data_IF_040142383732
#
_entry.id   IF_040142383732
#
_cell.length_a   1.000
_cell.length_b   1.000
_cell.length_c   1.000
_cell.angle_alpha   90.00
_cell.angle_beta   90.00
_cell.angle_gamma   90.00
#
_symmetry.space_group_name_H-M   'P 1'
#
loop_
_entity.id
_entity.type
_entity.pdbx_description
1 polymer ?
#
# COMPACT_ATOMS: atom_id res chain seq x y z
N UNK A 1 -32.61 -42.33 1.23
CA UNK A 1 -31.15 -41.91 1.02
C UNK A 1 -31.06 -40.14 0.76
N UNK A 2 -30.53 -39.54 2.26
CA UNK A 2 -30.00 -38.03 2.22
C UNK A 2 -28.86 -38.08 1.24
N UNK A 3 -29.14 -37.01 0.90
CA UNK A 3 -27.95 -35.90 0.04
C UNK A 3 -27.29 -35.17 1.71
N UNK A 4 -26.08 -35.19 1.33
CA UNK A 4 -25.21 -34.75 2.59
C UNK A 4 -25.57 -33.00 2.03
N UNK A 5 -25.76 -32.38 2.66
CA UNK A 5 -25.48 -31.12 2.36
C UNK A 5 -23.89 -30.64 2.50
N UNK A 6 -23.88 -30.38 1.12
CA UNK A 6 -22.48 -29.64 1.42
C UNK A 6 -22.52 -27.93 1.57
N UNK A 7 -21.86 -28.59 2.96
CA UNK A 7 -21.55 -26.96 3.52
C UNK A 7 -20.24 -25.73 2.93
N UNK A 8 -20.94 -24.96 2.31
CA UNK A 8 -20.50 -24.18 1.77
C UNK A 8 -19.22 -23.32 2.84
N UNK A 9 -18.15 -23.85 2.72
CA UNK A 9 -17.23 -23.15 3.49
C UNK A 9 -17.31 -21.58 3.27
N UNK A 10 -17.31 -21.09 3.55
CA UNK A 10 -17.24 -19.16 3.68
C UNK A 10 -15.67 -19.20 3.95
N UNK A 11 -15.39 -18.73 2.61
CA UNK A 11 -13.55 -18.07 2.99
C UNK A 11 -13.37 -16.96 3.56
N UNK A 12 -12.45 -17.10 4.48
CA UNK A 12 -12.20 -15.43 5.20
C UNK A 12 -12.02 -14.49 3.95
N UNK A 13 -12.12 -13.21 4.43
CA UNK A 13 -12.09 -12.43 3.77
C UNK A 13 -10.71 -12.41 2.99
N UNK A 14 -9.31 -12.65 3.64
CA UNK A 14 -8.18 -12.60 3.30
C UNK A 14 -8.08 -13.66 2.31
N UNK A 15 -8.84 -15.15 2.08
CA UNK A 15 -8.74 -16.07 1.51
C UNK A 15 -9.30 -15.70 -0.02
N UNK A 16 -10.51 -14.85 0.44
CA UNK A 16 -11.59 -14.43 -0.41
C UNK A 16 -10.53 -13.44 -1.91
N UNK A 17 -9.97 -12.12 -1.04
CA UNK A 17 -9.21 -11.60 -1.87
C UNK A 17 -8.00 -12.16 -2.61
N UNK A 18 -6.81 -13.20 -1.91
CA UNK A 18 -5.98 -13.71 -2.57
C UNK A 18 -6.71 -15.06 -4.10
N UNK A 19 -8.18 -15.36 -3.79
CA UNK A 19 -8.62 -15.72 -4.92
C UNK A 19 -8.73 -15.39 -6.10
N UNK A 20 -9.58 -13.99 -5.52
CA UNK A 20 -9.70 -13.12 -6.64
C UNK A 20 -8.38 -12.40 -7.25
N UNK A 21 -7.77 -12.16 -6.45
CA UNK A 21 -6.38 -11.76 -7.13
C UNK A 21 -5.63 -12.76 -8.08
N UNK A 22 -5.69 -14.59 -7.60
CA UNK A 22 -4.99 -15.47 -8.56
C UNK A 22 -6.18 -15.92 -10.10
N UNK A 23 -7.46 -15.58 -9.37
CA UNK A 23 -8.60 -15.70 -10.70
C UNK A 23 -7.51 -14.64 -11.91
N UNK A 24 -7.95 -13.28 -11.77
CA UNK A 24 -8.21 -11.91 -12.51
C UNK A 24 -6.28 -12.06 -12.75
N UNK A 25 -5.44 -12.76 -12.24
CA UNK A 25 -4.14 -12.67 -12.34
C UNK A 25 -4.03 -13.78 -13.94
N UNK A 26 -4.39 -15.00 -13.64
CA UNK A 26 -4.58 -15.36 -14.81
C UNK A 26 -5.32 -15.34 -15.90
N UNK A 27 -6.13 -14.45 -15.80
CA UNK A 27 -6.82 -13.83 -16.93
C UNK A 27 -6.02 -12.63 -17.36
N UNK A 28 -4.95 -12.45 -16.89
CA UNK A 28 -3.81 -11.25 -17.49
C UNK A 28 -2.84 -11.93 -17.72
N UNK A 29 -3.05 -13.57 -18.16
CA UNK A 29 -1.65 -14.24 -18.20
C UNK A 29 -0.24 -13.78 -17.13
N UNK A 30 -1.07 -13.96 -16.17
CA UNK A 30 0.11 -12.99 -15.09
C UNK A 30 -0.02 -14.49 -13.51
N UNK A 31 1.26 -14.34 -13.09
CA UNK A 31 1.59 -15.03 -12.13
C UNK A 31 0.86 -14.92 -10.67
N UNK A 32 -0.10 -14.83 -10.21
CA UNK A 32 -0.49 -14.62 -8.62
C UNK A 32 0.63 -13.83 -7.73
N UNK A 33 2.13 -14.60 -7.65
CA UNK A 33 3.16 -14.10 -7.19
C UNK A 33 3.54 -13.24 -7.42
N UNK A 34 3.40 -12.39 -8.78
CA UNK A 34 3.87 -11.43 -9.20
C UNK A 34 3.13 -9.80 -8.35
N UNK A 35 2.51 -10.59 -7.58
CA UNK A 35 0.93 -9.34 -7.08
C UNK A 35 1.06 -9.53 -5.66
N UNK A 36 1.29 -8.44 -5.08
CA UNK A 36 2.17 -7.94 -3.68
C UNK A 36 0.66 -7.25 -2.92
N UNK A 37 -0.76 -7.95 -2.10
CA UNK A 37 -1.27 -7.82 -1.65
C UNK A 37 -0.39 -7.16 -0.13
N UNK A 38 -0.93 -5.78 -0.12
CA UNK A 38 -0.72 -4.75 1.04
C UNK A 38 -2.07 -4.73 1.60
N UNK A 39 -2.17 -5.52 2.77
CA UNK A 39 -3.14 -4.93 3.74
C UNK A 39 -3.21 -3.82 4.72
N UNK A 40 -3.74 -2.73 4.20
CA UNK A 40 -4.03 -1.52 4.83
C UNK A 40 -4.84 -1.38 5.88
N UNK A 41 -3.82 -1.44 7.51
CA UNK A 41 -4.22 -1.58 8.60
C UNK A 41 -4.39 -0.34 9.47
N UNK A 42 -4.65 0.76 8.60
CA UNK A 42 -4.64 2.23 9.27
C UNK A 42 -5.89 2.19 10.05
N UNK A 43 -5.60 2.37 11.41
CA UNK A 43 -7.16 2.85 12.49
C UNK A 43 -7.70 1.08 12.63
N UNK A 44 -6.53 -0.29 12.54
CA UNK A 44 -7.18 -1.18 12.88
C UNK A 44 -6.35 -1.29 14.47
N UNK A 45 -7.09 -1.98 15.19
CA UNK A 45 -6.73 -2.81 16.29
C UNK A 45 -5.66 -4.07 16.42
N UNK A 46 -4.36 -3.73 17.17
CA UNK A 46 -3.70 -4.90 16.99
C UNK A 46 -4.17 -6.20 16.47
N UNK A 47 -4.99 -6.70 17.13
CA UNK A 47 -5.86 -7.65 17.55
C UNK A 47 -6.24 -8.48 15.95
N UNK A 48 -6.85 -7.51 15.54
CA UNK A 48 -6.83 -7.31 13.82
C UNK A 48 -6.08 -7.81 12.68
N UNK A 49 -4.82 -7.26 12.84
CA UNK A 49 -4.19 -6.90 12.32
C UNK A 49 -3.10 -8.60 12.54
N UNK A 50 -2.96 -9.13 14.26
CA UNK A 50 -2.35 -10.49 14.67
C UNK A 50 -3.20 -11.24 14.14
N UNK A 51 -4.41 -11.41 14.04
CA UNK A 51 -5.19 -12.04 13.14
C UNK A 51 -5.21 -12.64 11.76
N UNK A 52 -4.57 -11.53 10.87
CA UNK A 52 -4.19 -12.05 9.51
C UNK A 52 -2.77 -12.22 9.15
N UNK A 53 -1.52 -11.77 10.30
CA UNK A 53 -0.87 -12.39 10.54
C UNK A 53 -0.71 -13.93 10.59
N UNK A 54 -1.74 -14.56 11.38
CA UNK A 54 -1.64 -15.78 12.00
C UNK A 54 -2.29 -16.54 10.22
N UNK A 55 -3.15 -15.84 9.35
CA UNK A 55 -3.66 -16.20 8.14
C UNK A 55 -2.39 -16.03 7.28
N UNK A 56 -1.37 -15.76 7.64
CA UNK A 56 -0.09 -15.65 7.01
C UNK A 56 -0.41 -14.86 5.90
N UNK A 57 -0.11 -13.30 6.25
CA UNK A 57 -0.07 -12.23 5.59
C UNK A 57 0.96 -11.51 6.32
N UNK A 58 1.59 -11.37 5.09
CA UNK A 58 3.28 -10.57 5.25
C UNK A 58 3.15 -9.12 5.08
N UNK A 59 2.04 -8.48 4.28
CA UNK A 59 2.63 -7.43 3.69
C UNK A 59 1.83 -6.15 4.00
N UNK A 60 2.02 -5.21 5.42
CA UNK A 60 1.03 -4.45 5.57
C UNK A 60 1.19 -2.77 5.07
N UNK A 61 -0.02 -2.37 5.17
CA UNK A 61 0.26 -0.72 4.84
C UNK A 61 -0.02 0.10 5.66
N UNK A 62 0.72 1.46 5.95
CA UNK A 62 0.11 2.26 6.79
C UNK A 62 -0.02 3.77 6.23
N UNK A 63 -0.65 4.62 6.70
CA UNK A 63 -0.86 6.04 6.69
C UNK A 63 0.27 7.12 7.16
N UNK A 64 0.56 6.44 8.64
CA UNK A 64 1.66 7.44 9.33
C UNK A 64 2.58 6.94 9.87
N UNK A 65 3.24 7.72 9.94
CA UNK A 65 4.57 7.09 11.05
C UNK A 65 4.47 6.97 12.43
N UNK A 66 3.56 7.98 12.90
CA UNK A 66 3.18 7.89 14.77
C UNK A 66 2.17 6.59 14.60
N UNK A 67 1.27 6.32 13.73
CA UNK A 67 0.53 5.45 14.07
C UNK A 67 1.36 3.57 14.31
N UNK A 68 2.35 3.62 12.86
CA UNK A 68 3.42 2.54 13.32
C UNK A 68 4.05 2.62 14.89
N UNK A 69 4.59 3.62 14.89
CA UNK A 69 5.51 3.79 16.22
C UNK A 69 4.85 3.13 17.23
N UNK A 70 3.47 3.22 17.67
CA UNK A 70 2.53 3.32 18.52
C UNK A 70 1.92 1.81 18.75
N UNK A 71 1.75 1.34 17.46
CA UNK A 71 1.57 -0.81 17.61
C UNK A 71 1.89 -1.68 16.87
N UNK A 72 3.16 -1.38 15.68
CA UNK A 72 3.95 -2.08 15.15
C UNK A 72 5.45 -2.42 16.50
N UNK A 73 5.76 -2.09 16.86
CA UNK A 73 7.14 -2.54 17.49
C UNK A 73 7.21 -3.78 18.23
N UNK A 74 5.73 -4.43 19.00
CA UNK A 74 6.16 -5.56 19.21
C UNK A 74 5.03 -6.78 18.56
N UNK A 75 4.31 -5.97 17.50
CA UNK A 75 4.16 -7.23 16.62
C UNK A 75 5.19 -7.17 15.59
N UNK A 76 6.62 -6.32 15.28
CA UNK A 76 7.75 -6.75 14.36
C UNK A 76 8.73 -8.04 15.08
N UNK A 77 8.73 -7.45 16.60
CA UNK A 77 9.55 -8.67 17.53
C UNK A 77 8.86 -9.90 17.37
N UNK A 78 7.38 -10.06 17.19
CA UNK A 78 7.47 -10.91 17.40
C UNK A 78 6.67 -11.78 15.78
N UNK A 79 6.95 -11.20 14.64
CA UNK A 79 6.97 -11.45 13.44
C UNK A 79 7.80 -10.98 12.73
N UNK A 80 8.92 -11.26 12.61
CA UNK A 80 10.26 -10.68 11.94
C UNK A 80 10.11 -10.45 10.43
N UNK A 81 9.08 -11.80 9.74
CA UNK A 81 8.93 -11.43 8.07
C UNK A 81 7.83 -10.31 7.44
N UNK A 82 7.11 -9.68 8.79
CA UNK A 82 6.54 -9.11 8.08
C UNK A 82 6.80 -7.67 7.39
N UNK A 83 6.62 -7.06 6.50
CA UNK A 83 7.26 -6.02 5.86
C UNK A 83 6.09 -5.15 6.27
N UNK A 84 6.31 -3.69 6.38
CA UNK A 84 5.55 -2.68 6.69
C UNK A 84 5.34 -1.61 5.59
N UNK A 85 4.66 -1.48 4.54
CA UNK A 85 4.73 -0.10 3.53
C UNK A 85 4.36 1.60 4.06
N UNK A 86 4.87 2.52 3.62
CA UNK A 86 3.78 3.65 3.68
C UNK A 86 3.31 4.26 2.66
N UNK A 87 2.02 3.96 2.70
CA UNK A 87 1.11 4.19 1.75
C UNK A 87 0.57 5.35 1.59
N UNK A 88 0.42 6.31 3.31
CA UNK A 88 -0.08 7.77 3.38
C UNK A 88 1.07 8.52 3.04
N UNK A 89 0.64 10.09 2.82
CA UNK A 89 1.84 11.56 2.51
C UNK A 89 2.61 11.46 3.85
N UNK A 90 3.70 11.81 3.48
CA UNK A 90 4.83 11.61 4.32
C UNK A 90 5.16 13.33 4.15
N UNK A 91 5.61 13.85 5.44
CA UNK A 91 5.89 15.05 5.86
C UNK A 91 7.49 14.75 5.90
N UNK A 92 8.35 15.51 5.09
CA UNK A 92 10.06 15.61 5.29
C UNK A 92 10.59 15.93 6.15
N UNK A 93 10.26 16.35 7.13
CA UNK A 93 10.58 16.33 9.06
C UNK A 93 10.53 15.38 9.54
N UNK A 94 9.93 13.91 8.84
CA UNK A 94 9.30 12.60 9.49
C UNK A 94 10.39 11.27 8.41
N UNK A 95 11.55 11.80 7.53
CA UNK A 95 11.97 10.94 6.19
C UNK A 95 12.71 9.90 7.25
N UNK A 96 13.32 10.42 8.09
CA UNK A 96 14.30 9.92 8.67
C UNK A 96 13.65 8.45 10.00
N UNK A 97 12.35 8.94 10.68
CA UNK A 97 11.48 8.00 11.32
C UNK A 97 11.35 6.84 10.39
N UNK A 98 10.69 7.52 8.80
CA UNK A 98 10.25 6.45 7.76
C UNK A 98 11.37 5.83 7.44
N UNK A 99 12.39 5.97 7.30
CA UNK A 99 13.37 5.29 6.73
C UNK A 99 14.10 4.10 7.45
N UNK A 100 13.84 4.47 8.89
CA UNK A 100 13.77 3.51 10.37
C UNK A 100 13.12 2.19 10.47
N UNK A 101 11.37 2.86 9.73
CA UNK A 101 10.19 2.04 10.44
C UNK A 101 10.21 0.95 8.68
N UNK A 102 9.65 1.75 7.92
CA UNK A 102 9.05 1.17 6.63
C UNK A 102 10.46 0.23 5.94
N UNK A 103 9.52 -0.44 4.88
CA UNK A 103 10.26 -1.47 4.29
C UNK A 103 10.08 -1.04 2.60
N UNK A 104 9.17 -0.60 2.71
CA UNK A 104 8.79 0.36 1.12
C UNK A 104 8.26 1.70 1.66
N UNK A 105 8.37 2.93 0.49
CA UNK A 105 7.91 3.88 0.67
C UNK A 105 6.75 4.64 -0.53
N UNK A 106 5.85 4.44 -0.38
CA UNK A 106 4.56 4.42 -1.74
C UNK A 106 4.42 6.03 -1.98
N UNK A 107 4.78 7.44 -1.36
CA UNK A 107 4.06 8.10 -1.43
C UNK A 107 5.35 9.98 -1.69
N UNK A 108 6.35 8.96 -2.39
CA UNK A 108 7.56 10.01 -2.76
C UNK A 108 7.16 11.19 -3.97
N UNK A 109 6.60 11.84 -3.83
CA UNK A 109 5.64 12.80 -4.72
C UNK A 109 6.29 14.49 -4.80
N UNK A 110 7.57 15.02 -4.31
CA UNK A 110 8.15 15.77 -4.44
C UNK A 110 9.73 15.84 -4.19
N UNK A 111 10.69 16.98 -4.85
CA UNK A 111 11.80 17.29 -4.45
C UNK A 111 12.34 17.52 -3.32
N UNK A 112 11.71 18.19 -2.01
CA UNK A 112 11.42 18.24 -0.82
C UNK A 112 12.14 17.08 0.27
N UNK A 113 10.91 16.10 -0.26
CA UNK A 113 10.88 15.14 0.13
C UNK A 113 12.21 13.67 -0.15
N UNK A 114 12.33 13.52 -1.66
CA UNK A 114 12.99 13.61 -2.14
C UNK A 114 14.65 13.41 -1.62
N UNK A 115 15.09 14.78 -1.29
CA UNK A 115 16.22 15.28 -0.49
C UNK A 115 16.25 14.59 0.99
N UNK A 116 14.96 14.96 1.60
CA UNK A 116 15.03 14.38 2.85
C UNK A 116 15.18 12.46 2.97
N UNK A 117 14.47 12.27 2.13
CA UNK A 117 14.71 10.70 2.23
C UNK A 117 16.40 10.22 2.17
N UNK A 118 16.68 10.82 0.83
CA UNK A 118 18.04 10.59 0.52
C UNK A 118 19.22 10.99 1.51
N UNK A 119 19.36 11.35 2.62
CA UNK A 119 19.92 12.15 3.70
C UNK A 119 19.60 11.06 4.71
N UNK A 120 18.24 11.18 5.04
CA UNK A 120 18.58 9.95 5.72
C UNK A 120 18.38 8.31 5.63
N UNK A 121 18.44 7.63 4.51
CA UNK A 121 19.20 6.97 3.84
C UNK A 121 20.54 6.62 3.75
N UNK A 122 21.47 7.71 3.91
CA UNK A 122 22.30 7.58 3.98
C UNK A 122 23.29 7.94 5.70
N UNK A 123 22.63 8.83 5.86
CA UNK A 123 23.01 8.73 7.56
C UNK A 123 22.44 7.22 8.19
N UNK A 124 21.62 6.60 7.79
CA UNK A 124 20.92 5.43 8.53
C UNK A 124 21.40 3.64 8.16
N UNK A 125 22.44 4.67 6.63
CA UNK A 125 22.79 3.56 6.07
C UNK A 125 21.83 2.25 5.57
N UNK A 126 20.42 2.35 5.14
CA UNK A 126 19.64 1.87 4.79
C UNK A 126 18.68 2.35 3.72
N UNK A 127 18.33 1.21 2.54
CA UNK A 127 17.96 2.03 1.52
C UNK A 127 16.43 1.06 1.31
N UNK A 128 15.64 1.88 1.36
CA UNK A 128 14.17 2.12 1.38
C UNK A 128 14.00 1.95 0.07
N UNK A 129 13.21 0.82 -0.77
CA UNK A 129 12.47 1.16 -1.85
C UNK A 129 11.43 2.48 -1.93
N UNK A 130 11.26 3.19 -3.27
CA UNK A 130 10.31 4.16 -3.07
C UNK A 130 9.58 3.72 -4.50
N UNK A 131 8.07 3.99 -4.28
CA UNK A 131 7.36 4.37 -5.07
C UNK A 131 6.92 5.68 -5.54
N UNK A 132 7.21 6.35 -6.78
CA UNK A 132 6.97 7.90 -6.67
C UNK A 132 5.19 8.07 -6.86
N UNK A 133 4.79 8.66 -6.09
CA UNK A 133 3.13 8.68 -6.40
C UNK A 133 2.88 9.96 -7.25
N UNK A 134 1.94 9.53 -8.47
CA UNK A 134 1.96 10.35 -9.95
C UNK A 134 0.38 11.48 -9.35
N UNK A 135 0.30 12.16 -9.36
CA UNK A 135 -1.22 12.59 -9.50
C UNK A 135 -2.16 12.65 -10.64
N UNK A 136 -2.36 11.39 -10.76
CA UNK A 136 -2.76 10.81 -11.92
C UNK A 136 -3.80 11.44 -12.35
N UNK A 137 -4.98 11.72 -11.69
CA UNK A 137 -6.67 12.60 -12.16
C UNK A 137 -6.27 14.40 -12.04
N UNK A 138 -5.44 14.85 -12.05
CA UNK A 138 -4.73 16.11 -11.87
C UNK A 138 -5.70 16.69 -10.59
N UNK A 139 -6.01 16.05 -9.47
CA UNK A 139 -6.96 16.52 -8.44
C UNK A 139 -5.64 17.48 -7.73
N UNK A 140 -5.75 18.85 -7.31
CA UNK A 140 -5.12 20.18 -6.21
C UNK A 140 -5.39 19.12 -5.11
N UNK A 141 -5.86 18.51 -4.58
CA UNK A 141 -6.61 18.27 -2.96
C UNK A 141 -5.59 16.93 -3.03
N UNK A 142 -4.99 16.24 -3.84
CA UNK A 142 -4.53 14.80 -3.79
C UNK A 142 -3.04 15.03 -3.97
N UNK A 143 -2.15 14.44 -3.03
CA UNK A 143 -0.96 14.19 -3.29
C UNK A 143 -0.51 13.19 -4.62
N UNK A 144 0.76 13.43 -4.83
CA UNK A 144 1.64 13.11 -6.01
C UNK A 144 2.21 14.39 -6.72
N UNK A 145 3.14 14.25 -7.45
CA UNK A 145 4.08 14.96 -8.11
C UNK A 145 3.27 15.15 -9.80
N UNK A 146 2.83 15.86 -9.98
CA UNK A 146 2.53 16.46 -11.33
C UNK A 146 3.33 15.50 -12.91
N UNK A 147 2.43 15.29 -13.78
CA UNK A 147 2.81 14.25 -15.02
C UNK A 147 4.09 14.96 -15.26
N UNK A 148 3.79 16.09 -15.76
CA UNK A 148 4.46 17.30 -16.22
C UNK A 148 6.01 16.73 -15.13
N UNK A 149 6.43 16.77 -14.00
CA UNK A 149 7.09 16.99 -13.35
C UNK A 149 8.10 15.57 -13.51
N UNK A 150 6.96 14.61 -13.64
CA UNK A 150 7.68 13.29 -12.95
C UNK A 150 9.29 12.97 -14.17
N UNK A 151 9.41 13.09 -15.07
CA UNK A 151 10.95 12.84 -15.48
C UNK A 151 12.08 13.54 -14.73
N UNK A 152 11.97 14.63 -14.24
CA UNK A 152 12.53 15.57 -13.11
C UNK A 152 12.82 15.26 -11.81
N UNK A 153 11.92 14.77 -11.34
CA UNK A 153 11.79 13.98 -10.19
C UNK A 153 12.45 12.42 -10.24
N UNK A 154 12.37 11.39 -11.15
CA UNK A 154 12.92 10.47 -11.45
C UNK A 154 14.63 11.01 -11.58
N UNK A 155 15.13 11.56 -12.85
CA UNK A 155 16.19 11.96 -12.90
C UNK A 155 16.74 12.31 -11.44
N UNK A 156 16.00 13.15 -10.42
CA UNK A 156 16.55 13.62 -9.24
C UNK A 156 16.67 12.52 -8.61
N UNK A 157 15.76 11.72 -8.11
CA UNK A 157 15.75 10.09 -7.85
C UNK A 157 16.94 8.85 -7.74
N UNK A 158 17.31 8.87 -9.19
CA UNK A 158 18.35 8.00 -9.74
C UNK A 158 20.08 8.76 -9.48
N UNK A 159 19.90 10.06 -9.19
CA UNK A 159 21.19 10.85 -9.24
C UNK A 159 21.44 11.04 -7.23
N UNK A 160 20.52 10.70 -7.04
CA UNK A 160 20.16 10.67 -5.62
C UNK A 160 20.57 8.97 -5.01
N UNK A 161 20.20 7.88 -5.66
CA UNK A 161 20.92 6.93 -5.36
C UNK A 161 19.47 6.08 -4.51
N UNK A 162 18.53 6.84 -4.70
CA UNK A 162 16.62 6.87 -4.38
C UNK A 162 16.60 5.12 -4.98
N UNK A 163 16.17 3.53 -3.92
CA UNK A 163 15.87 2.70 -4.79
C UNK A 163 14.20 2.54 -5.45
N UNK A 164 14.06 2.90 -6.80
CA UNK A 164 12.74 3.49 -7.12
C UNK A 164 12.18 1.78 -7.37
N UNK A 165 11.23 1.81 -6.70
CA UNK A 165 10.09 0.68 -6.96
C UNK A 165 9.50 0.40 -7.93
N UNK A 166 9.01 2.03 -8.60
CA UNK A 166 7.45 1.62 -9.69
C UNK A 166 7.47 3.60 -9.90
N UNK A 167 6.04 3.19 -9.96
CA UNK A 167 4.86 4.56 -9.93
C UNK A 167 3.34 3.97 -8.88
N UNK A 168 3.15 4.65 -8.28
CA UNK A 168 2.15 4.73 -7.79
C UNK A 168 0.74 6.01 -7.65
N UNK A 169 -0.52 5.54 -8.24
CA UNK A 169 -1.23 6.42 -8.22
C UNK A 169 -2.66 5.83 -7.32
N UNK A 170 -3.69 7.24 -7.23
CA UNK A 170 -4.67 6.73 -6.65
C UNK A 170 -6.19 7.86 -7.30
N UNK A 171 -6.51 6.49 -8.46
CA UNK A 171 -7.44 7.33 -9.47
C UNK A 171 -8.49 8.20 -8.64
N UNK A 172 -9.13 9.33 -9.62
CA UNK A 172 -10.30 10.21 -9.09
C UNK A 172 -11.13 9.22 -8.51
N UNK A 173 -11.96 9.30 -7.61
CA UNK A 173 -13.16 9.23 -6.95
C UNK A 173 -14.17 9.22 -7.65
N UNK A 174 -15.33 8.04 -7.92
CA UNK A 174 -16.54 7.93 -8.45
C UNK A 174 -16.59 8.04 -10.56
N UNK A 175 -14.94 7.54 -10.70
CA UNK A 175 -14.29 7.84 -11.91
C UNK A 175 -13.90 6.39 -12.41
N UNK A 176 -14.39 6.06 -13.45
CA UNK A 176 -13.80 4.98 -14.18
C UNK A 176 -12.33 4.64 -13.81
N UNK A 177 -11.44 4.15 -13.50
CA UNK A 177 -10.34 3.79 -13.07
C UNK A 177 -9.54 3.07 -13.88
N UNK A 178 -9.92 2.37 -15.28
CA UNK A 178 -9.23 1.60 -15.69
C UNK A 178 -7.89 2.75 -17.10
N UNK A 179 -8.94 3.19 -17.55
CA UNK A 179 -7.94 4.60 -18.38
C UNK A 179 -6.58 5.03 -17.29
N UNK A 180 -6.73 5.35 -16.14
CA UNK A 180 -5.77 6.21 -15.04
C UNK A 180 -4.85 4.94 -14.59
N UNK A 181 -5.43 3.80 -14.54
CA UNK A 181 -4.24 2.79 -14.46
C UNK A 181 -3.39 2.48 -15.77
N UNK A 182 -4.40 2.28 -16.92
CA UNK A 182 -3.94 1.90 -17.85
C UNK A 182 -2.24 2.90 -18.54
N UNK A 183 -2.73 4.52 -18.04
CA UNK A 183 -2.33 5.33 -18.52
C UNK A 183 -0.84 5.66 -17.58
N UNK A 184 -0.94 5.19 -16.21
CA UNK A 184 0.21 4.94 -15.31
C UNK A 184 0.80 3.56 -15.04
N UNK A 185 0.39 2.77 -16.26
CA UNK A 185 1.41 1.62 -16.28
C UNK A 185 2.26 1.88 -18.17
N UNK A 186 1.75 2.99 -19.31
CA UNK A 186 2.08 3.21 -19.88
C UNK A 186 3.35 4.48 -19.45
N UNK A 187 3.20 4.96 -18.40
CA UNK A 187 4.15 6.21 -17.57
C UNK A 187 5.45 5.63 -16.96
N UNK A 188 4.85 4.03 -16.55
CA UNK A 188 6.01 3.44 -15.91
C UNK A 188 7.09 2.54 -17.09
N UNK A 189 6.31 2.33 -18.15
CA UNK A 189 7.11 1.84 -19.19
C UNK A 189 8.12 2.26 -19.97
N UNK A 190 7.31 3.82 -20.03
CA UNK A 190 8.16 4.79 -20.79
C UNK A 190 9.64 5.34 -19.99
N UNK A 191 9.31 5.10 -18.49
CA UNK A 191 10.76 5.49 -17.59
C UNK A 191 11.19 4.09 -17.27
N UNK A 192 11.06 2.60 -17.63
CA UNK A 192 12.15 1.63 -17.45
C UNK A 192 11.60 0.97 -15.94
N UNK A 193 10.44 1.49 -15.52
CA UNK A 193 9.66 1.01 -14.22
C UNK A 193 8.84 -0.16 -14.17
N UNK A 194 9.40 -1.48 -13.38
CA UNK A 194 8.39 -2.61 -13.50
C UNK A 194 7.29 -2.01 -12.47
N UNK A 195 7.67 -1.56 -11.65
CA UNK A 195 6.08 -1.08 -9.88
C UNK A 195 5.19 -0.77 -10.38
N UNK A 196 4.17 -1.06 -10.32
CA UNK A 196 2.74 -0.62 -10.26
C UNK A 196 2.27 -0.68 -8.84
N UNK A 197 1.95 -0.07 -8.05
CA UNK A 197 1.80 0.73 -6.62
C UNK A 197 0.00 1.14 -7.04
N UNK A 198 -0.92 0.57 -7.92
CA UNK A 198 -2.41 0.87 -7.73
C UNK A 198 -3.07 -0.16 -7.58
N UNK A 199 -5.09 0.33 -7.10
CA UNK A 199 -5.52 -0.55 -7.47
C UNK A 199 -5.92 -0.63 -5.60
N UNK A 200 -7.20 -0.67 -4.98
CA UNK A 200 -7.79 -0.23 -3.90
C UNK A 200 -9.11 -1.82 -3.62
N UNK A 201 -10.04 -1.59 -2.17
CA UNK A 201 -10.28 -2.70 -2.33
C UNK A 201 -11.58 -2.36 -3.40
N UNK A 202 -12.11 -1.31 -4.03
CA UNK A 202 -13.42 -1.70 -5.28
C UNK A 202 -12.84 -1.68 -6.47
N UNK A 203 -11.50 -1.95 -6.77
CA UNK A 203 -11.02 -1.50 -8.15
C UNK A 203 -9.77 -2.77 -8.42
N UNK A 204 -9.11 -2.84 -7.16
CA UNK A 204 -8.13 -4.04 -7.26
C UNK A 204 -7.79 -5.15 -8.70
N UNK A 205 -8.92 -5.88 -8.49
CA UNK A 205 -9.21 -6.27 -9.99
C UNK A 205 -8.75 -5.75 -10.89
N UNK A 206 -9.57 -5.02 -11.76
CA UNK A 206 -9.25 -3.92 -12.73
C UNK A 206 -7.38 -3.18 -12.88
N UNK A 207 -7.05 -3.28 -11.39
CA UNK A 207 -5.89 -2.87 -11.50
C UNK A 207 -4.99 -4.03 -11.88
N UNK A 208 -5.18 -5.27 -11.57
CA UNK A 208 -4.08 -6.48 -11.71
C UNK A 208 -4.14 -6.59 -13.08
N UNK A 209 -5.31 -6.39 -13.73
CA UNK A 209 -5.63 -6.85 -15.59
C UNK A 209 -4.75 -6.18 -16.18
N UNK A 210 -4.42 -4.62 -15.66
CA UNK A 210 -3.69 -3.02 -16.38
C UNK A 210 -2.21 -3.46 -15.87
N UNK A 211 -1.89 -4.58 -15.01
CA UNK A 211 -0.27 -4.68 -14.70
C UNK A 211 0.15 -4.06 -13.10
N UNK A 212 -0.71 -4.19 -12.12
CA UNK A 212 -0.39 -4.24 -10.99
C UNK A 212 0.34 -4.91 -10.47
N UNK A 213 1.47 -4.50 -9.60
CA UNK A 213 2.60 -4.92 -8.93
C UNK A 213 2.07 -5.28 -7.19
N UNK A 214 0.98 -4.00 -6.92
CA UNK A 214 1.16 -4.20 -5.38
C UNK A 214 -0.65 -3.12 -5.45
N UNK A 215 -1.04 -4.10 -4.76
CA UNK A 215 -2.69 -3.32 -4.90
C UNK A 215 -2.95 -3.64 -3.14
N UNK A 216 -3.83 -2.54 -2.75
CA UNK A 216 -3.46 -2.30 -1.49
C UNK A 216 -5.18 -1.99 -0.88
N UNK A 217 -5.39 -2.94 -0.11
CA UNK A 217 -6.74 -3.36 0.59
C UNK A 217 -6.81 -3.49 1.74
N UNK A 218 -8.17 -2.61 2.37
CA UNK A 218 -8.34 -2.36 3.43
C UNK A 218 -9.69 -2.80 4.19
N UNK A 219 -10.73 -2.05 3.50
CA UNK A 219 -12.21 -2.49 4.15
C UNK A 219 -12.71 -3.62 3.47
N UNK A 220 -12.03 -4.20 2.74
CA UNK A 220 -12.56 -5.54 1.90
C UNK A 220 -11.70 -6.58 2.82
N UNK A 221 -10.61 -6.57 3.53
CA UNK A 221 -10.11 -7.35 5.04
C UNK A 221 -10.55 -7.31 6.10
N UNK A 222 -10.61 -6.24 6.48
CA UNK A 222 -10.76 -5.52 8.24
C UNK A 222 -12.34 -5.50 8.15
N UNK A 223 -13.12 -5.61 7.06
CA UNK A 223 -14.79 -4.81 7.48
C UNK A 223 -14.53 -3.62 7.01
N UNK A 224 -15.85 -2.68 7.46
CA UNK A 224 -15.80 -0.93 7.24
C UNK A 224 -15.12 -0.71 8.50
N UNK A 225 -14.95 0.57 8.48
CA UNK A 225 -14.65 1.40 9.60
C UNK A 225 -15.13 0.97 11.19
N UNK A 226 -14.95 0.93 12.24
CA UNK A 226 -15.26 0.87 13.23
C UNK A 226 -15.84 2.18 13.62
N UNK A 227 -17.40 1.72 14.47
CA UNK A 227 -17.85 3.01 14.43
C UNK A 227 -17.28 4.22 14.92
N UNK A 228 -17.46 5.30 15.42
CA UNK A 228 -16.44 6.39 16.12
C UNK A 228 -17.03 5.80 17.88
N UNK A 229 -18.39 4.99 18.03
CA UNK A 229 -19.20 4.47 19.30
C UNK A 229 -18.38 3.93 19.94
N UNK A 230 -18.06 2.69 18.91
CA UNK A 230 -16.72 1.76 19.60
C UNK A 230 -15.57 2.32 20.32
N UNK A 231 -15.03 3.20 20.04
CA UNK A 231 -14.37 3.64 20.74
C UNK A 231 -14.60 4.60 22.33
N UNK A 232 -15.60 5.04 22.38
CA UNK A 232 -16.47 5.57 23.50
C UNK A 232 -16.28 4.85 24.75
N UNK A 233 -16.79 3.34 24.87
CA UNK A 233 -17.07 2.26 25.47
C UNK A 233 -15.80 1.80 26.35
N UNK A 234 -14.44 1.72 25.53
CA UNK A 234 -13.37 1.46 26.19
C UNK A 234 -12.36 2.41 27.14
N UNK A 235 -12.88 3.76 27.05
CA UNK A 235 -12.54 4.32 28.40
C UNK A 235 -12.91 4.29 29.37
N UNK A 236 -11.91 3.94 30.45
CA UNK A 236 -12.51 3.89 31.75
C UNK A 236 -13.21 5.27 32.44
N UNK A 237 -14.42 5.07 33.14
CA UNK A 237 -14.96 6.27 33.95
C UNK A 237 -13.62 6.63 34.58
N UNK A 238 -13.89 8.13 35.17
CA UNK A 238 -12.90 8.66 35.97
C UNK A 238 -13.34 8.84 37.07
N UNK A 239 -12.91 7.59 38.22
CA UNK A 239 -13.61 7.32 39.66
C UNK A 239 -12.87 8.53 40.19
#
# INVERSE_FOLDING_TARGET
MSEPATTLKTLSPLADIRERIATVAKVARREASEITLVAISKTQPVEAIHALIVQGQRVFGENRVQEVQAKWPALREANREVMLHLVGQLQSNKAAEAVALFDCIHSLDRPSLLTALARAMDAGGRRVPCFIQVNIGDETQKGGCAIGDLPALLARARAANIPLAGLMSVPPEGIEPAPFFAFLAKLADDNGLAGLSMGMSGDFETAVMLGATHVRVGSALFGGRPSRQAFAELSPSPG
#
